data_IF_855632756307
#
_entry.id   IF_855632756307
#
_cell.length_a   1.000
_cell.length_b   1.000
_cell.length_c   1.000
_cell.angle_alpha   90.00
_cell.angle_beta   90.00
_cell.angle_gamma   90.00
#
_symmetry.space_group_name_H-M   'P 1'
#
loop_
_entity.id
_entity.type
_entity.pdbx_description
1 polymer ?
#
# COMPACT_ATOMS: atom_id res chain seq x y z
N UNK A 1 2.36 8.75 11.83
CA UNK A 1 3.76 8.07 10.99
C UNK A 1 4.08 8.40 10.02
N UNK A 2 5.66 8.64 10.03
CA UNK A 2 6.42 9.21 9.07
C UNK A 2 7.26 8.19 8.56
N UNK A 3 7.07 8.30 7.38
CA UNK A 3 7.72 7.23 6.12
C UNK A 3 9.01 8.07 4.93
N UNK A 4 9.87 7.78 5.42
CA UNK A 4 10.49 8.05 4.23
C UNK A 4 11.12 7.46 3.22
N UNK A 5 10.60 7.66 2.34
CA UNK A 5 11.06 7.15 0.50
C UNK A 5 12.00 7.52 0.16
N UNK A 6 12.94 7.01 -0.67
CA UNK A 6 14.45 7.72 -1.25
C UNK A 6 13.38 8.77 -2.63
N UNK A 7 13.98 9.81 -2.86
CA UNK A 7 13.39 10.82 -3.67
C UNK A 7 13.01 10.21 -5.08
N UNK A 8 13.99 9.33 -5.79
CA UNK A 8 14.04 8.67 -6.99
C UNK A 8 13.08 7.53 -7.34
N UNK A 9 12.27 7.15 -6.00
CA UNK A 9 11.49 5.92 -6.07
C UNK A 9 10.27 6.95 -6.22
N UNK A 10 10.09 7.68 -4.97
CA UNK A 10 9.40 8.81 -5.15
C UNK A 10 8.63 9.45 -6.47
N UNK A 11 9.78 10.37 -7.39
CA UNK A 11 9.62 10.50 -8.55
C UNK A 11 9.04 9.13 -9.94
N UNK A 12 9.60 8.70 -9.48
CA UNK A 12 9.15 7.32 -10.50
C UNK A 12 8.01 6.90 -10.41
N UNK A 13 7.41 6.45 -8.80
CA UNK A 13 6.32 6.50 -8.81
C UNK A 13 4.97 7.61 -8.94
N UNK A 14 5.52 8.54 -8.93
CA UNK A 14 4.56 10.24 -9.26
C UNK A 14 3.94 9.68 -10.68
N UNK A 15 5.47 10.13 -11.23
CA UNK A 15 5.79 10.36 -13.58
C UNK A 15 4.62 8.96 -13.47
N UNK A 16 4.47 7.34 -13.42
CA UNK A 16 3.90 6.60 -13.18
C UNK A 16 2.63 6.39 -13.23
N UNK A 17 2.37 7.58 -11.98
CA UNK A 17 0.78 7.19 -11.23
C UNK A 17 0.27 8.22 -12.62
N UNK A 18 1.00 9.82 -12.51
CA UNK A 18 0.56 10.65 -13.66
C UNK A 18 0.52 10.08 -15.01
N UNK A 19 1.49 9.39 -15.32
CA UNK A 19 0.81 8.95 -17.04
C UNK A 19 -0.34 7.78 -17.08
N UNK A 20 -0.62 6.95 -15.74
CA UNK A 20 -1.74 6.45 -16.03
C UNK A 20 -3.00 6.88 -15.36
N UNK A 21 -3.13 8.45 -15.12
CA UNK A 21 -4.02 9.38 -14.56
C UNK A 21 -4.83 9.01 -12.92
N UNK A 22 -3.97 7.97 -12.78
CA UNK A 22 -4.08 7.75 -10.82
C UNK A 22 -3.49 8.90 -9.91
N UNK A 23 -4.32 8.94 -8.75
CA UNK A 23 -3.38 9.66 -8.00
C UNK A 23 -3.01 8.69 -7.06
N UNK A 24 -1.96 9.40 -6.75
CA UNK A 24 -0.72 8.52 -5.69
C UNK A 24 -0.85 7.87 -4.48
N UNK A 25 -2.07 8.41 -3.88
CA UNK A 25 -2.73 7.98 -2.85
C UNK A 25 -3.71 6.99 -2.84
N UNK A 26 -4.51 6.74 -3.73
CA UNK A 26 -4.97 5.98 -4.75
C UNK A 26 -4.47 4.68 -4.87
N UNK A 27 -3.67 4.51 -5.18
CA UNK A 27 -2.37 3.41 -5.71
C UNK A 27 -1.68 3.03 -4.29
N UNK A 28 -1.60 4.07 -3.39
CA UNK A 28 -0.64 3.56 -2.12
C UNK A 28 -1.42 3.00 -1.07
N UNK A 29 -2.56 3.44 -1.09
CA UNK A 29 -3.84 2.66 -0.67
C UNK A 29 -4.35 1.09 -0.80
N UNK A 30 -4.58 1.17 -2.30
CA UNK A 30 -4.26 -0.33 -2.37
C UNK A 30 -3.34 -1.44 -2.45
N UNK A 31 -2.14 -0.99 -2.45
CA UNK A 31 -0.55 -1.64 -2.30
C UNK A 31 -0.92 -1.62 -0.45
N UNK A 32 -1.24 -0.93 0.18
CA UNK A 32 -1.34 -1.34 1.38
C UNK A 32 -2.31 -2.62 2.32
N UNK A 33 -3.37 -2.48 1.23
CA UNK A 33 -4.54 -3.17 1.11
C UNK A 33 -3.99 -4.64 0.76
N UNK A 34 -3.70 -4.59 -0.43
CA UNK A 34 -3.01 -5.92 -0.94
C UNK A 34 -2.03 -6.69 0.08
N UNK A 35 -0.75 -5.44 0.47
CA UNK A 35 0.00 -6.30 1.62
C UNK A 35 -0.69 -7.00 2.57
N UNK A 36 -1.74 -6.37 3.21
CA UNK A 36 -2.07 -6.82 4.51
C UNK A 36 -3.39 -8.10 4.45
N UNK A 37 -3.99 -7.89 2.63
CA UNK A 37 -4.63 -9.24 2.64
C UNK A 37 -3.47 -10.37 2.75
N UNK A 38 -2.37 -10.06 2.05
CA UNK A 38 -1.32 -11.26 1.96
C UNK A 38 -0.67 -11.76 3.36
N UNK A 39 -0.93 -10.66 3.75
CA UNK A 39 -0.24 -10.98 5.21
C UNK A 39 -0.50 -10.72 6.62
N UNK A 40 -1.89 -10.33 6.72
CA UNK A 40 -2.58 -10.52 8.08
C UNK A 40 -3.49 -11.83 8.32
N UNK A 41 -2.43 -12.43 8.97
CA UNK A 41 -2.48 -13.83 9.78
C UNK A 41 -3.94 -14.08 9.76
N UNK A 42 -4.49 -15.34 9.75
CA UNK A 42 -6.04 -15.33 9.91
C UNK A 42 -6.52 -14.93 10.91
N UNK A 43 -7.40 -14.25 11.38
CA UNK A 43 -7.45 -13.71 12.69
C UNK A 43 -7.86 -15.41 13.56
N UNK A 44 -6.87 -15.90 14.30
CA UNK A 44 -6.95 -16.95 15.10
C UNK A 44 -8.47 -16.83 15.21
N UNK A 45 -9.53 -17.90 14.96
CA UNK A 45 -10.84 -17.54 14.93
C UNK A 45 -11.03 -17.85 16.29
N UNK A 46 -12.06 -17.00 16.78
CA UNK A 46 -12.38 -16.63 18.51
C UNK A 46 -12.27 -18.43 19.32
N UNK A 47 -11.38 -18.77 19.73
CA UNK A 47 -11.08 -19.84 20.27
C UNK A 47 -12.09 -19.65 21.90
N UNK A 48 -13.15 -19.27 21.82
CA UNK A 48 -14.71 -19.33 22.56
C UNK A 48 -15.06 -20.78 22.08
N UNK A 49 -15.13 -21.79 22.43
CA UNK A 49 -15.56 -23.23 22.74
C UNK A 49 -15.35 -24.11 23.76
#
# INVERSE_FOLDING_TARGET
MHISIADDLKKRFHATCAFRGLKMSQVVAELIEQWLIANEAPKSADLKR
#
